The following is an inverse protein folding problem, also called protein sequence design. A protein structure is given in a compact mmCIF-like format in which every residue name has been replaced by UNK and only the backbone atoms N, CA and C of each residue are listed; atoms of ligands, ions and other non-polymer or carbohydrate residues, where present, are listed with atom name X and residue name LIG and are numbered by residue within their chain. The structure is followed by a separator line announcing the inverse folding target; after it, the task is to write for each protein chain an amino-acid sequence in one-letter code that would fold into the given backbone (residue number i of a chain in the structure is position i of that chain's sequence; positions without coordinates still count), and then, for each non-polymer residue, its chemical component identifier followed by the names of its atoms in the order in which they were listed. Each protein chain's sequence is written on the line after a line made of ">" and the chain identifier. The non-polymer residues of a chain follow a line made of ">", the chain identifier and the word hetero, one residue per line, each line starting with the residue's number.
data_IF_014722555900
#
_entry.id   IF_014722555900
#
_cell.length_a   1.000
_cell.length_b   1.000
_cell.length_c   1.000
_cell.angle_alpha   90.00
_cell.angle_beta   90.00
_cell.angle_gamma   90.00
#
_symmetry.space_group_name_H-M   'P 1'
#
loop_
_entity.id
_entity.type
_entity.pdbx_description
1 polymer ?
#
# COMPACT_ATOMS: atom_id res chain seq x y z
N UNK A 1 -11.56 2.76 -1.05
CA UNK A 1 -10.80 3.09 -2.64
C UNK A 1 -10.35 1.91 -2.96
N UNK A 2 -10.37 2.20 -4.40
CA UNK A 2 -9.46 0.49 -5.42
C UNK A 2 -8.56 1.66 -6.18
N UNK A 3 -7.50 0.91 -5.85
CA UNK A 3 -6.66 1.87 -6.68
C UNK A 3 -5.62 0.21 -7.51
N UNK A 4 -5.46 0.48 -8.99
CA UNK A 4 -4.64 -0.42 -9.97
C UNK A 4 -3.17 0.28 -10.26
N UNK A 5 -2.19 -0.30 -10.04
CA UNK A 5 -1.28 -0.09 -10.90
C UNK A 5 -0.33 -0.89 -11.71
N UNK A 6 0.10 -0.54 -12.44
CA UNK A 6 1.03 -1.52 -13.37
C UNK A 6 2.49 -1.07 -13.10
N UNK A 7 3.32 -2.50 -13.63
CA UNK A 7 4.51 -2.58 -13.44
C UNK A 7 4.98 -3.58 -14.42
N UNK A 8 5.82 -3.25 -15.98
CA UNK A 8 5.31 -4.07 -17.31
C UNK A 8 3.75 -5.06 -16.97
N UNK A 9 4.37 -6.20 -16.89
CA UNK A 9 2.96 -7.57 -17.06
C UNK A 9 1.98 -7.64 -15.93
N UNK A 10 2.57 -7.26 -15.18
CA UNK A 10 2.43 -7.29 -13.55
C UNK A 10 1.50 -6.01 -13.16
N UNK A 11 -0.60 -6.73 -12.32
CA UNK A 11 -0.91 -5.68 -12.00
C UNK A 11 -1.29 -5.48 -10.24
N UNK A 12 -1.11 -4.62 -9.83
CA UNK A 12 -1.23 -4.52 -8.49
C UNK A 12 -2.43 -3.92 -8.01
N UNK A 13 -3.39 -4.69 -7.19
CA UNK A 13 -4.47 -3.86 -6.71
C UNK A 13 -4.66 -3.73 -5.53
N UNK A 14 -4.79 -2.62 -4.94
CA UNK A 14 -4.64 -2.27 -3.59
C UNK A 14 -5.93 -1.70 -3.23
N UNK A 15 -7.14 -2.19 -2.42
CA UNK A 15 -8.29 -1.90 -1.30
C UNK A 15 -7.91 -1.60 -0.24
N UNK A 16 -8.75 -0.20 0.08
CA UNK A 16 -8.15 0.60 1.10
C UNK A 16 -9.24 0.91 1.46
N UNK A 17 -9.59 0.83 2.95
CA UNK A 17 -11.21 1.40 3.81
C UNK A 17 -10.13 1.83 4.97
N UNK A 18 -10.29 3.22 4.93
CA UNK A 18 -9.61 4.10 6.01
C UNK A 18 -10.58 3.93 7.03
N UNK A 19 -11.56 4.41 6.66
CA UNK A 19 -12.34 4.20 8.20
C UNK A 19 -12.69 2.87 8.93
N UNK A 20 -12.35 1.83 8.47
CA UNK A 20 -12.70 0.38 8.87
C UNK A 20 -10.68 -0.23 9.13
N UNK A 21 -9.71 0.55 9.06
CA UNK A 21 -8.17 0.51 8.65
C UNK A 21 -7.90 -0.89 8.25
N UNK A 22 -8.61 -1.24 7.11
CA UNK A 22 -8.50 -2.57 6.33
C UNK A 22 -8.31 -2.10 4.77
N UNK A 23 -6.89 -3.01 4.71
CA UNK A 23 -5.85 -2.99 3.54
C UNK A 23 -6.07 -4.60 2.65
N UNK A 24 -6.12 -4.53 1.57
CA UNK A 24 -6.23 -5.62 0.81
C UNK A 24 -5.19 -5.33 -0.03
N UNK A 25 -4.19 -6.58 -0.49
CA UNK A 25 -3.50 -6.27 -1.73
C UNK A 25 -3.81 -7.93 -2.79
N UNK A 26 -3.73 -7.36 -4.00
CA UNK A 26 -3.58 -8.49 -5.15
C UNK A 26 -2.41 -8.48 -6.27
N UNK A 27 -1.71 -9.10 -6.45
CA UNK A 27 -0.95 -9.22 -7.43
C UNK A 27 -0.73 -9.91 -8.15
N UNK A 28 -0.76 -10.32 -9.55
CA UNK A 28 0.17 -11.80 -9.90
C UNK A 28 0.67 -13.12 -9.21
N UNK A 29 1.53 -12.20 -8.10
CA UNK A 29 1.42 -13.19 -6.89
C UNK A 29 0.88 -13.67 -5.93
N UNK A 30 -0.21 -12.79 -5.96
CA UNK A 30 -1.34 -13.20 -5.03
C UNK A 30 -2.11 -14.40 -6.01
N UNK A 31 -1.48 -14.95 -7.25
CA UNK A 31 -3.04 -15.33 -8.01
C UNK A 31 -4.28 -14.17 -8.05
N UNK A 32 -3.89 -13.05 -8.24
CA UNK A 32 -4.93 -12.09 -8.42
C UNK A 32 -6.33 -11.84 -7.13
N UNK A 33 -5.82 -12.94 -6.08
CA UNK A 33 -6.33 -12.52 -5.21
C UNK A 33 -6.13 -11.88 -4.08
N UNK A 34 -7.44 -10.82 -3.55
CA UNK A 34 -7.12 -9.98 -2.25
C UNK A 34 -6.61 -10.87 -0.91
N UNK A 35 -5.75 -10.24 -0.59
CA UNK A 35 -5.09 -11.22 0.45
C UNK A 35 -5.31 -9.93 1.57
N UNK A 36 -5.74 -10.13 3.18
CA UNK A 36 -5.96 -8.97 4.15
C UNK A 36 -4.39 -9.01 4.50
N UNK A 37 -4.14 -7.66 4.42
CA UNK A 37 -2.86 -7.00 4.81
C UNK A 37 -2.80 -6.02 5.81
N UNK A 38 -2.10 -6.71 6.71
CA UNK A 38 -2.29 -5.46 8.32
C UNK A 38 -2.19 -3.90 7.74
N UNK A 39 -2.85 -2.90 8.06
CA UNK A 39 -2.77 -1.34 7.85
C UNK A 39 -1.97 -0.71 8.14
N UNK A 40 -1.13 -0.82 8.82
CA UNK A 40 0.37 -0.44 8.93
C UNK A 40 1.54 -0.65 8.14
N UNK A 41 1.24 -1.94 7.02
CA UNK A 41 1.91 -2.03 5.47
C UNK A 41 1.61 -1.22 4.10
N UNK A 42 0.76 -0.33 4.74
CA UNK A 42 0.03 0.27 3.48
C UNK A 42 1.15 1.03 2.86
N UNK A 43 2.34 1.66 3.92
CA UNK A 43 3.05 2.78 3.30
C UNK A 43 4.61 2.09 3.75
N UNK A 44 5.58 2.65 2.54
CA UNK A 44 7.16 2.46 2.33
C UNK A 44 7.74 0.51 3.55
N UNK A 45 6.83 0.00 3.78
CA UNK A 45 7.89 -1.02 5.24
C UNK A 45 6.58 -2.66 4.69
N UNK A 46 6.50 -2.89 3.87
CA UNK A 46 5.61 -3.78 3.16
C UNK A 46 6.75 -4.01 1.80
N UNK A 47 7.19 -2.90 1.30
CA UNK A 47 8.20 -2.28 0.58
C UNK A 47 9.91 -3.11 1.07
N UNK A 48 9.84 -2.14 2.13
CA UNK A 48 11.34 -2.69 2.99
C UNK A 48 11.49 -4.37 2.89
N UNK A 49 10.24 -4.71 3.38
CA UNK A 49 10.22 -6.04 3.72
C UNK A 49 10.47 -6.79 2.43
N UNK A 50 9.65 -6.91 0.85
CA UNK A 50 10.25 -6.98 -0.24
C UNK A 50 11.49 -6.94 -0.46
N UNK A 51 12.38 -6.11 -0.30
CA UNK A 51 13.88 -5.02 -0.57
C UNK A 51 15.10 -5.63 0.02
N UNK A 52 14.30 -6.58 1.08
CA UNK A 52 15.36 -7.53 2.18
C UNK A 52 15.69 -6.21 3.32
N UNK A 53 15.25 -5.20 3.40
CA UNK A 53 15.44 -4.13 4.90
C UNK A 53 15.07 -5.24 5.88
N UNK A 54 15.69 -4.43 7.25
CA UNK A 54 14.24 -5.24 8.37
C UNK A 54 13.10 -4.46 8.48
N UNK A 55 12.39 -5.34 8.75
CA UNK A 55 11.06 -5.04 8.83
C UNK A 55 11.30 -4.23 10.04
N UNK A 56 10.34 -3.21 10.08
CA UNK A 56 10.34 -2.02 10.70
C UNK A 56 9.59 -2.61 11.97
N UNK A 57 10.10 -1.79 13.09
CA UNK A 57 9.83 -2.28 14.79
C UNK A 57 8.14 -1.98 15.23
N UNK A 58 7.46 -2.79 16.07
CA UNK A 58 6.06 -2.66 15.97
C UNK A 58 5.86 -0.78 16.31
N UNK A 59 6.85 -0.64 16.90
CA UNK A 59 6.75 1.14 17.33
C UNK A 59 6.79 2.02 16.25
N UNK A 60 7.90 1.64 15.04
CA UNK A 60 8.04 2.42 14.41
C UNK A 60 6.51 2.74 13.32
N UNK A 61 6.22 1.14 13.02
CA UNK A 61 4.48 0.65 12.49
C UNK A 61 3.43 1.63 12.79
N UNK A 62 3.64 1.83 14.35
CA UNK A 62 2.71 2.35 14.97
C UNK A 62 2.46 4.08 14.77
N UNK A 63 3.40 4.64 14.89
CA UNK A 63 3.76 5.49 14.49
C UNK A 63 3.90 6.62 13.20
N UNK A 64 4.22 5.86 12.17
CA UNK A 64 3.82 6.00 10.82
C UNK A 64 2.32 6.28 10.26
N UNK A 65 1.69 4.93 10.75
CA UNK A 65 0.05 4.61 11.01
C UNK A 65 -0.81 6.04 11.29
N UNK A 66 -0.12 6.61 12.83
CA UNK A 66 -0.67 7.54 13.08
C UNK A 66 -0.74 8.63 12.34
N UNK A 67 0.12 8.79 11.19
CA UNK A 67 0.77 9.92 10.56
C UNK A 67 -0.12 9.99 9.65
N UNK A 68 -0.17 8.80 8.71
CA UNK A 68 -1.50 8.71 7.93
C UNK A 68 -2.87 8.44 8.31
N UNK A 69 -3.09 8.44 9.51
CA UNK A 69 -4.20 8.35 9.72
C UNK A 69 -5.21 9.73 10.03
N UNK A 70 -3.65 10.72 10.48
CA UNK A 70 -4.22 12.48 10.11
C UNK A 70 -3.74 13.15 8.47
N UNK A 71 -3.89 11.98 7.82
CA UNK A 71 -3.78 12.92 6.22
C UNK A 71 -5.23 13.02 5.72
N UNK A 72 -5.44 14.34 4.91
CA UNK A 72 -6.32 14.48 4.14
C UNK A 72 -6.38 13.50 3.45
N UNK A 73 -7.79 13.24 3.04
CA UNK A 73 -8.03 11.54 1.71
C UNK A 73 -6.89 12.30 0.53
N UNK A 74 -6.99 13.34 -0.23
CA UNK A 74 -6.19 13.85 -1.25
C UNK A 74 -4.17 13.51 -0.66
N UNK A 75 -4.18 14.03 0.31
CA UNK A 75 -2.81 13.59 0.92
C UNK A 75 -2.78 12.17 0.93
N UNK A 76 -3.52 11.70 1.59
CA UNK A 76 -3.23 10.01 2.10
C UNK A 76 -3.29 9.28 0.30
N UNK A 77 -4.01 9.73 -0.51
CA UNK A 77 -3.92 9.09 -1.97
C UNK A 77 -2.57 9.65 -2.71
N UNK A 78 -1.89 10.71 -2.97
CA UNK A 78 -0.44 11.08 -3.14
C UNK A 78 0.29 10.31 -2.65
N UNK A 79 0.30 10.19 -1.29
CA UNK A 79 1.58 9.10 -0.44
C UNK A 79 1.38 8.02 -1.10
N UNK A 80 0.26 7.05 -1.51
CA UNK A 80 -0.04 5.61 -1.88
C UNK A 80 0.19 5.49 -3.22
N UNK A 81 -0.03 6.64 -4.13
CA UNK A 81 0.46 6.84 -5.49
C UNK A 81 2.24 7.01 -5.68
N UNK A 82 2.72 8.02 -4.70
CA UNK A 82 4.09 8.17 -4.84
C UNK A 82 4.92 7.22 -4.18
N UNK A 83 4.84 6.11 -3.12
CA UNK A 83 4.90 5.07 -2.52
C UNK A 83 4.80 4.02 -3.44
N UNK A 84 3.91 3.77 -4.18
CA UNK A 84 3.90 3.04 -5.44
C UNK A 84 4.89 3.43 -6.56
N UNK A 85 4.83 4.63 -7.08
CA UNK A 85 5.80 5.00 -8.17
C UNK A 85 7.23 4.48 -7.76
N UNK A 86 8.08 4.88 -6.27
CA UNK A 86 9.31 4.37 -6.13
C UNK A 86 9.31 2.73 -5.79
N UNK A 87 8.33 2.07 -5.97
CA UNK A 87 8.71 0.60 -6.50
C UNK A 87 8.30 0.63 -7.88
N UNK A 88 8.31 1.52 -8.70
CA UNK A 88 8.42 1.31 -10.41
C UNK A 88 6.63 0.85 -11.05
N UNK A 89 5.86 0.66 -10.03
CA UNK A 89 4.22 0.53 -10.21
C UNK A 89 4.12 2.30 -10.46
N UNK A 90 3.05 1.91 -11.89
CA UNK A 90 2.30 3.71 -12.23
C UNK A 90 0.84 3.43 -11.89
N UNK A 91 0.17 4.52 -11.61
CA UNK A 91 -1.36 4.09 -11.15
C UNK A 91 -1.81 4.29 -13.04
N UNK A 92 -2.95 3.29 -12.64
CA UNK A 92 -3.43 2.85 -14.13
C UNK A 92 -4.72 3.00 -14.12
N UNK A 93 -5.31 3.24 -13.09
CA UNK A 93 -7.02 3.11 -12.50
C UNK A 93 -7.35 3.70 -11.15
N UNK A 94 -8.39 4.43 -10.70
CA UNK A 94 -8.94 4.17 -9.11
C UNK A 94 -10.66 4.21 -9.61
N UNK A 95 -10.77 3.35 -8.35
CA UNK A 95 -12.20 3.12 -8.48
C UNK A 95 -13.07 3.08 -7.19
#
# INVERSE_FOLDING_TARGET
>A
MLYIFQSGDEFLKLKIDRKNKKFEIASSKTTYRFIPTPFWKLFGDAIKTLKGLKPPTEEESKKEMSEAELLSDEDFEKKVINDSAQLGYILVKKI
#
